data_IF_703016061277
#
_entry.id   IF_703016061277
#
_cell.length_a   1.000
_cell.length_b   1.000
_cell.length_c   1.000
_cell.angle_alpha   90.00
_cell.angle_beta   90.00
_cell.angle_gamma   90.00
#
_symmetry.space_group_name_H-M   'P 1'
#
loop_
_entity.id
_entity.type
_entity.pdbx_description
1 polymer ?
#
# COMPACT_ATOMS: atom_id res chain seq x y z
N UNK A 1 -7.71 -33.74 -9.50
CA UNK A 1 -6.33 -33.36 -9.87
C UNK A 1 -5.42 -33.67 -9.08
N UNK A 2 -3.97 -34.03 -9.60
CA UNK A 2 -2.95 -33.96 -8.55
C UNK A 2 -2.39 -32.81 -7.84
N UNK A 3 -1.86 -33.22 -6.93
CA UNK A 3 -1.10 -31.80 -5.80
C UNK A 3 -0.80 -30.62 -6.57
N UNK A 4 0.53 -30.95 -7.93
CA UNK A 4 0.92 -30.01 -8.58
C UNK A 4 0.20 -29.34 -9.01
N UNK A 5 -1.21 -29.69 -10.00
CA UNK A 5 -1.77 -29.14 -11.11
C UNK A 5 -2.54 -28.39 -10.18
N UNK A 6 -2.89 -28.77 -9.08
CA UNK A 6 -4.01 -27.23 -8.38
C UNK A 6 -3.19 -26.36 -7.43
N UNK A 7 -1.62 -26.64 -7.47
CA UNK A 7 -0.64 -25.48 -6.93
C UNK A 7 -0.08 -24.36 -8.23
N UNK A 8 -0.38 -25.13 -9.52
CA UNK A 8 -0.04 -24.43 -10.82
C UNK A 8 -1.57 -23.92 -11.15
N UNK A 9 -2.60 -23.42 -10.58
CA UNK A 9 -4.19 -23.28 -10.74
C UNK A 9 -4.48 -22.73 -9.92
N UNK A 10 -3.66 -22.47 -8.39
CA UNK A 10 -3.47 -21.42 -7.65
C UNK A 10 -2.58 -20.56 -8.41
N UNK A 11 -1.48 -20.37 -8.49
CA UNK A 11 -0.13 -19.87 -8.93
C UNK A 11 -0.97 -18.77 -10.37
N UNK A 12 -1.42 -19.53 -11.03
CA UNK A 12 -2.24 -18.85 -12.27
C UNK A 12 -3.66 -17.91 -11.60
N UNK A 13 -4.15 -17.87 -10.82
CA UNK A 13 -5.24 -17.31 -10.02
C UNK A 13 -4.60 -15.78 -9.28
N UNK A 14 -3.33 -16.15 -8.59
CA UNK A 14 -2.59 -15.14 -7.95
C UNK A 14 -2.12 -14.16 -9.07
N UNK A 15 -1.55 -14.66 -9.92
CA UNK A 15 -0.77 -13.99 -10.96
C UNK A 15 -2.36 -13.32 -12.58
N UNK A 16 -2.97 -13.83 -12.40
CA UNK A 16 -4.38 -12.94 -13.03
C UNK A 16 -4.48 -11.66 -11.89
N UNK A 17 -4.63 -12.04 -10.90
CA UNK A 17 -5.28 -10.87 -9.72
C UNK A 17 -4.05 -10.07 -9.98
N UNK A 18 -2.77 -9.92 -9.83
CA UNK A 18 -1.96 -9.01 -9.73
C UNK A 18 -1.95 -8.18 -10.95
N UNK A 19 -2.11 -8.86 -11.99
CA UNK A 19 -2.20 -8.37 -13.56
C UNK A 19 -3.67 -7.78 -13.59
N UNK A 20 -4.61 -7.65 -13.15
CA UNK A 20 -5.49 -6.85 -12.63
C UNK A 20 -6.51 -8.33 -13.84
N UNK A 21 -6.53 -9.06 -14.63
CA UNK A 21 -6.84 -9.85 -15.18
C UNK A 21 -8.15 -10.54 -14.61
N UNK A 22 -9.29 -9.90 -14.07
CA UNK A 22 -10.43 -10.17 -13.44
C UNK A 22 -11.42 -11.59 -13.60
N UNK A 23 -11.58 -11.52 -15.97
CA UNK A 23 -12.09 -12.63 -15.99
C UNK A 23 -11.26 -13.91 -16.41
N UNK A 24 -10.27 -13.82 -16.37
CA UNK A 24 -8.90 -15.20 -16.24
C UNK A 24 -9.22 -15.38 -14.59
N UNK A 25 -8.98 -14.74 -13.43
CA UNK A 25 -9.00 -15.31 -12.21
C UNK A 25 -10.34 -16.11 -11.91
N UNK A 26 -11.32 -15.41 -12.13
CA UNK A 26 -13.12 -15.62 -12.08
C UNK A 26 -13.09 -16.85 -12.85
N UNK A 27 -12.44 -17.60 -14.11
CA UNK A 27 -12.17 -18.84 -14.73
C UNK A 27 -11.96 -19.83 -13.78
N UNK A 28 -10.54 -19.35 -13.64
CA UNK A 28 -9.30 -20.10 -12.70
C UNK A 28 -9.96 -20.54 -11.24
N UNK A 29 -10.63 -19.76 -10.77
CA UNK A 29 -11.57 -19.57 -9.12
C UNK A 29 -12.57 -21.03 -9.63
N UNK A 30 -13.25 -20.71 -11.14
CA UNK A 30 -14.47 -21.48 -10.90
C UNK A 30 -13.88 -23.46 -11.09
N UNK A 31 -13.18 -23.05 -11.86
CA UNK A 31 -12.16 -24.48 -11.89
C UNK A 31 -11.35 -25.56 -10.34
N UNK A 32 -11.04 -24.28 -9.92
CA UNK A 32 -10.55 -24.50 -8.58
C UNK A 32 -11.78 -25.04 -7.34
N UNK A 33 -13.22 -24.54 -7.83
CA UNK A 33 -14.37 -25.08 -6.85
C UNK A 33 -14.40 -26.37 -6.83
N UNK A 34 -13.92 -27.28 -8.20
CA UNK A 34 -14.60 -28.46 -8.08
C UNK A 34 -13.41 -29.53 -7.23
N UNK A 35 -12.68 -28.57 -6.82
CA UNK A 35 -11.58 -29.72 -6.07
C UNK A 35 -11.62 -28.91 -4.74
N UNK A 36 -11.51 -27.94 -4.50
CA UNK A 36 -11.35 -26.82 -3.08
C UNK A 36 -12.31 -25.98 -3.11
N UNK A 37 -13.62 -26.28 -2.77
CA UNK A 37 -14.70 -25.33 -3.24
C UNK A 37 -14.42 -24.77 -1.90
N UNK A 38 -14.62 -24.63 -0.54
CA UNK A 38 -13.89 -23.26 0.52
C UNK A 38 -12.87 -22.41 0.13
N UNK A 39 -11.67 -22.82 -0.65
CA UNK A 39 -10.90 -22.15 -0.78
C UNK A 39 -10.93 -21.00 -2.16
N UNK A 40 -12.14 -21.93 -3.13
CA UNK A 40 -12.44 -21.06 -4.22
C UNK A 40 -13.77 -19.91 -3.59
N UNK A 41 -14.67 -20.27 -3.03
CA UNK A 41 -15.30 -19.45 -2.52
C UNK A 41 -14.83 -18.24 -1.71
N UNK A 42 -13.68 -18.28 -0.91
CA UNK A 42 -12.50 -17.84 -0.60
C UNK A 42 -12.03 -16.56 -1.65
N UNK A 43 -11.60 -17.14 -2.40
CA UNK A 43 -10.90 -16.39 -3.79
C UNK A 43 -12.11 -15.36 -4.21
N UNK A 44 -13.23 -15.87 -4.57
CA UNK A 44 -14.61 -15.21 -5.26
C UNK A 44 -14.98 -14.49 -4.47
N UNK A 45 -15.30 -14.31 -2.84
CA UNK A 45 -15.43 -13.33 -2.15
C UNK A 45 -14.45 -11.97 -2.09
N UNK A 46 -13.06 -12.48 -2.13
CA UNK A 46 -12.10 -11.43 -2.43
C UNK A 46 -11.80 -10.55 -3.34
N UNK A 47 -12.46 -11.32 -4.56
CA UNK A 47 -12.13 -10.81 -5.75
C UNK A 47 -13.54 -9.51 -6.17
N UNK A 48 -15.00 -10.56 -5.71
CA UNK A 48 -15.70 -9.30 -5.78
C UNK A 48 -15.79 -8.38 -4.61
N UNK A 49 -15.12 -8.02 -3.83
CA UNK A 49 -14.49 -7.10 -2.99
C UNK A 49 -13.62 -6.54 -3.85
N UNK A 50 -13.09 -6.56 -4.40
CA UNK A 50 -11.92 -5.59 -5.23
C UNK A 50 -12.43 -5.49 -6.30
N UNK A 51 -13.59 -5.93 -7.10
CA UNK A 51 -14.55 -5.01 -7.98
C UNK A 51 -15.39 -4.30 -7.61
N UNK A 52 -15.56 -3.96 -5.98
CA UNK A 52 -16.99 -3.63 -5.56
C UNK A 52 -17.84 -3.82 -5.48
N UNK A 53 -18.21 -5.20 -6.13
CA UNK A 53 -19.32 -6.01 -5.99
C UNK A 53 -20.12 -6.44 -4.35
N UNK A 54 -20.57 -5.89 -4.12
CA UNK A 54 -20.68 -5.76 -2.76
C UNK A 54 -22.08 -7.27 -2.43
N UNK A 55 -22.79 -7.35 -3.00
CA UNK A 55 -24.12 -8.39 -3.88
C UNK A 55 -23.41 -9.59 -4.04
N UNK A 56 -22.38 -9.66 -4.77
CA UNK A 56 -21.54 -10.84 -5.20
C UNK A 56 -20.60 -11.28 -4.01
N UNK A 57 -19.77 -10.32 -3.46
CA UNK A 57 -19.06 -10.58 -2.15
C UNK A 57 -19.62 -11.82 -1.50
N UNK A 58 -20.80 -11.23 -0.74
CA UNK A 58 -21.91 -11.81 -0.26
C UNK A 58 -22.50 -13.01 -0.40
N UNK A 59 -22.87 -13.27 -1.55
CA UNK A 59 -23.46 -14.52 -1.72
C UNK A 59 -22.04 -15.35 -1.71
N UNK A 60 -20.78 -15.03 -2.54
CA UNK A 60 -20.00 -15.70 -2.28
C UNK A 60 -19.41 -16.04 -0.66
N UNK A 61 -19.29 -15.19 -0.20
CA UNK A 61 -18.89 -15.49 1.52
C UNK A 61 -19.91 -16.25 1.93
N UNK A 62 -21.26 -16.85 1.90
CA UNK A 62 -22.44 -17.25 2.22
C UNK A 62 -22.22 -18.74 2.37
N UNK A 63 -20.94 -19.00 0.76
CA UNK A 63 -20.84 -20.58 0.90
C UNK A 63 -19.59 -20.67 1.65
N UNK A 64 -18.61 -19.58 1.57
CA UNK A 64 -17.72 -19.77 2.70
C UNK A 64 -18.01 -20.03 4.27
N UNK A 65 -19.19 -19.09 4.67
CA UNK A 65 -19.63 -19.34 6.27
C UNK A 65 -20.10 -20.97 6.24
N UNK A 66 -20.83 -21.25 5.63
CA UNK A 66 -21.43 -22.90 5.40
C UNK A 66 -20.32 -24.03 5.77
N UNK A 67 -19.21 -23.55 5.08
CA UNK A 67 -18.19 -24.80 4.78
C UNK A 67 -16.92 -24.61 6.06
N UNK A 68 -16.70 -23.57 6.12
CA UNK A 68 -15.60 -23.21 7.28
C UNK A 68 -16.05 -21.85 7.93
N UNK A 69 -17.01 -21.64 9.21
CA UNK A 69 -18.10 -20.53 9.61
C UNK A 69 -16.77 -20.54 11.22
N UNK A 70 -16.44 -20.83 11.33
CA UNK A 70 -14.82 -20.27 12.01
C UNK A 70 -13.70 -20.10 11.73
N UNK A 71 -13.26 -20.28 10.39
CA UNK A 71 -12.23 -19.97 9.72
C UNK A 71 -12.11 -18.46 10.18
N UNK A 72 -11.04 -18.17 10.84
CA UNK A 72 -10.48 -16.58 11.09
C UNK A 72 -10.65 -15.99 9.52
N UNK A 73 -10.09 -16.67 8.06
CA UNK A 73 -10.05 -15.46 6.99
C UNK A 73 -11.29 -15.29 6.61
N UNK A 74 -12.20 -16.65 6.66
CA UNK A 74 -13.48 -16.42 6.55
C UNK A 74 -14.75 -15.19 7.25
N UNK A 75 -14.19 -15.04 8.25
CA UNK A 75 -14.36 -14.10 9.48
C UNK A 75 -13.99 -12.17 9.28
N UNK A 76 -12.82 -12.36 8.75
CA UNK A 76 -12.36 -11.45 7.99
C UNK A 76 -13.01 -11.23 7.00
N UNK A 77 -13.12 -11.57 5.51
CA UNK A 77 -13.95 -11.34 4.55
C UNK A 77 -15.36 -11.09 4.58
N UNK A 78 -16.21 -11.02 5.82
CA UNK A 78 -17.38 -10.56 6.63
C UNK A 78 -17.27 -8.91 6.93
N UNK A 79 -15.92 -9.07 7.53
CA UNK A 79 -15.71 -7.63 7.61
C UNK A 79 -15.27 -7.04 6.61
N UNK A 80 -14.40 -7.38 5.55
CA UNK A 80 -14.37 -6.40 4.40
C UNK A 80 -15.59 -5.85 3.67
N UNK A 81 -16.53 -7.19 3.48
CA UNK A 81 -17.68 -7.13 2.93
C UNK A 81 -18.24 -5.61 3.69
N UNK A 82 -18.61 -5.60 4.97
CA UNK A 82 -19.02 -4.43 5.82
C UNK A 82 -18.77 -2.97 5.76
N UNK A 83 -17.02 -2.94 5.79
CA UNK A 83 -16.46 -2.08 4.75
C UNK A 83 -16.71 -1.71 3.59
N UNK A 84 -16.51 -2.96 2.91
CA UNK A 84 -17.24 -2.07 1.14
C UNK A 84 -18.75 -1.30 1.09
N UNK A 85 -19.49 -1.66 2.02
CA UNK A 85 -20.59 -1.35 1.89
C UNK A 85 -21.05 -0.04 2.95
N UNK A 86 -19.60 0.57 3.55
CA UNK A 86 -19.02 1.79 4.47
C UNK A 86 -19.84 1.66 5.96
N UNK A 87 -20.16 0.18 6.02
CA UNK A 87 -20.56 -0.61 7.47
C UNK A 87 -19.34 -0.09 8.87
N UNK A 88 -18.45 0.64 8.81
CA UNK A 88 -17.31 0.66 9.64
C UNK A 88 -17.33 0.01 11.12
N UNK A 89 -18.15 0.15 11.77
CA UNK A 89 -19.00 -0.12 13.05
C UNK A 89 -19.42 -1.79 12.90
N UNK A 90 -20.08 -2.39 11.89
CA UNK A 90 -20.04 -3.52 12.05
C UNK A 90 -18.91 -4.25 10.97
N UNK A 91 -18.25 -3.69 10.37
CA UNK A 91 -16.85 -4.38 10.38
C UNK A 91 -15.80 -5.10 11.15
N UNK A 92 -15.57 -3.95 12.13
CA UNK A 92 -14.96 -4.11 13.64
C UNK A 92 -15.57 -4.85 14.63
N UNK A 93 -17.08 -4.96 14.79
CA UNK A 93 -17.55 -5.70 15.13
C UNK A 93 -17.49 -6.92 14.74
N UNK A 94 -17.37 -7.12 13.93
CA UNK A 94 -17.13 -8.75 12.81
C UNK A 94 -15.87 -9.57 13.36
N UNK A 95 -14.78 -8.70 13.62
CA UNK A 95 -13.51 -8.91 13.76
C UNK A 95 -13.50 -9.53 15.48
N UNK A 96 -14.00 -8.76 16.32
CA UNK A 96 -13.91 -9.14 17.94
C UNK A 96 -13.29 -10.70 17.75
N UNK A 97 -14.07 -11.20 17.82
CA UNK A 97 -13.59 -12.59 17.72
C UNK A 97 -12.35 -13.03 17.15
N UNK A 98 -11.82 -12.55 16.41
CA UNK A 98 -10.25 -12.97 16.51
C UNK A 98 -9.43 -12.26 17.23
N UNK A 99 -10.20 -11.24 17.93
CA UNK A 99 -8.82 -10.53 18.63
C UNK A 99 -8.13 -11.67 19.64
N UNK A 100 -6.89 -11.80 19.56
CA UNK A 100 -6.55 -12.59 20.57
C UNK A 100 -6.77 -14.67 20.39
N UNK A 101 -7.76 -14.61 19.42
CA UNK A 101 -7.37 -15.85 19.02
C UNK A 101 -5.92 -16.51 17.93
N UNK A 102 -5.85 -17.58 17.83
CA UNK A 102 -4.72 -17.77 17.30
C UNK A 102 -4.63 -17.89 15.58
N UNK A 103 -4.22 -17.07 14.93
CA UNK A 103 -4.21 -16.82 13.49
C UNK A 103 -2.67 -17.03 12.71
N UNK A 104 -3.00 -17.56 12.07
CA UNK A 104 -1.14 -17.39 10.97
C UNK A 104 -0.95 -15.64 10.84
N UNK A 105 0.17 -15.68 10.62
CA UNK A 105 0.67 -14.39 10.85
C UNK A 105 0.46 -13.35 9.82
N UNK A 106 -0.14 -14.00 8.29
CA UNK A 106 -0.74 -13.12 7.27
C UNK A 106 -2.24 -13.02 7.59
N UNK A 107 -3.12 -13.82 8.19
CA UNK A 107 -4.14 -13.36 8.43
C UNK A 107 -4.76 -12.77 9.91
N UNK A 108 -3.63 -12.53 10.48
CA UNK A 108 -3.53 -11.96 12.22
C UNK A 108 -2.97 -9.99 11.38
N UNK A 109 -2.21 -9.86 10.81
CA UNK A 109 -1.59 -8.80 9.69
C UNK A 109 -2.77 -7.95 9.29
N UNK A 110 -3.64 -8.89 8.59
CA UNK A 110 -4.74 -8.42 7.78
C UNK A 110 -5.77 -8.33 8.31
N UNK A 111 -6.02 -8.85 9.66
CA UNK A 111 -7.37 -8.41 10.82
C UNK A 111 -7.05 -6.88 11.32
N UNK A 112 -5.64 -7.01 11.76
CA UNK A 112 -5.62 -6.18 12.81
C UNK A 112 -5.26 -4.72 12.40
N UNK A 113 -4.84 -4.90 10.66
CA UNK A 113 -5.08 -3.55 9.96
C UNK A 113 -6.20 -3.22 9.51
N UNK A 114 -7.21 -3.69 9.26
CA UNK A 114 -8.51 -3.71 9.51
C UNK A 114 -9.12 -3.13 10.28
N UNK A 115 -8.82 -3.68 11.68
CA UNK A 115 -9.26 -3.74 12.65
C UNK A 115 -8.81 -1.73 12.83
N UNK A 116 -7.73 -1.28 12.31
CA UNK A 116 -7.18 -0.35 12.66
C UNK A 116 -7.78 0.93 11.86
N UNK A 117 -7.65 0.58 10.39
CA UNK A 117 -8.59 1.29 9.47
C UNK A 117 -9.74 1.48 9.89
N UNK A 118 -10.77 1.04 10.50
CA UNK A 118 -11.81 1.14 10.81
C UNK A 118 -12.50 1.85 12.40
N UNK A 119 -10.91 1.56 13.08
CA UNK A 119 -10.89 2.69 14.60
C UNK A 119 -10.44 3.84 14.10
N UNK A 120 -9.45 4.06 12.79
CA UNK A 120 -9.07 5.26 12.66
C UNK A 120 -10.46 6.30 11.93
N UNK A 121 -11.32 5.73 11.06
CA UNK A 121 -12.53 6.40 10.82
C UNK A 121 -13.31 6.35 11.55
N UNK A 122 -13.69 5.70 12.60
CA UNK A 122 -14.43 6.19 13.87
C UNK A 122 -13.83 7.20 14.66
N UNK A 123 -12.98 7.26 14.70
CA UNK A 123 -12.14 8.65 15.24
C UNK A 123 -11.35 8.26 16.88
N UNK A 124 -11.68 6.75 16.77
CA UNK A 124 -11.17 6.17 18.19
C UNK A 124 -9.01 6.05 17.75
N UNK A 125 -8.26 7.29 17.54
CA UNK A 125 -6.69 7.07 17.36
C UNK A 125 -5.94 5.97 18.11
N UNK A 126 -6.53 5.72 19.56
CA UNK A 126 -5.65 5.11 20.52
C UNK A 126 -6.12 3.86 20.01
N UNK A 127 -7.10 2.92 19.72
CA UNK A 127 -7.00 2.07 19.56
C UNK A 127 -6.80 1.86 18.10
N UNK A 128 -6.66 3.03 16.88
CA UNK A 128 -6.20 1.99 15.92
C UNK A 128 -4.83 2.18 15.81
N UNK A 129 -4.10 2.93 16.74
CA UNK A 129 -2.34 2.77 17.07
C UNK A 129 -2.03 1.55 17.97
N UNK A 130 -2.58 0.77 18.54
CA UNK A 130 -3.02 -0.67 18.79
C UNK A 130 -3.29 -1.66 18.05
N UNK A 131 -4.27 -1.61 16.93
CA UNK A 131 -4.30 -2.58 16.32
C UNK A 131 -2.84 -1.97 15.16
N UNK A 132 -2.81 -1.29 14.85
CA UNK A 132 -1.51 -1.11 13.46
C UNK A 132 -0.07 -1.57 14.42
N UNK A 133 -0.41 -1.20 15.78
CA UNK A 133 0.83 -2.23 16.02
C UNK A 133 0.79 -3.29 16.08
N UNK A 134 -0.52 -3.85 16.58
CA UNK A 134 -0.93 -5.54 16.22
C UNK A 134 -0.11 -5.55 15.28
N UNK A 135 -0.98 -5.00 14.13
CA UNK A 135 -0.41 -5.37 12.50
C UNK A 135 0.78 -5.49 12.39
N UNK A 136 1.67 -4.55 12.68
CA UNK A 136 3.22 -4.02 12.10
C UNK A 136 3.70 -5.93 12.92
N UNK A 137 3.33 -6.00 14.29
CA UNK A 137 4.35 -7.32 15.14
C UNK A 137 4.21 -8.56 14.65
N UNK A 138 2.68 -8.45 13.91
CA UNK A 138 2.42 -9.62 12.99
C UNK A 138 2.61 -9.59 11.84
N UNK A 139 2.92 -8.40 11.28
CA UNK A 139 3.35 -8.80 9.87
C UNK A 139 4.73 -9.96 8.98
N UNK A 140 4.62 -10.62 8.07
CA UNK A 140 5.01 -11.75 7.73
C UNK A 140 6.57 -10.83 6.51
N UNK A 141 6.37 -9.67 6.65
CA UNK A 141 7.59 -9.15 5.57
C UNK A 141 7.98 -7.86 5.86
N UNK A 142 9.08 -7.32 5.84
CA UNK A 142 9.30 -5.45 6.04
C UNK A 142 8.08 -4.89 5.28
N UNK A 143 8.19 -4.85 4.34
CA UNK A 143 6.87 -4.22 3.53
C UNK A 143 5.83 -3.77 4.00
N UNK A 144 4.86 -4.71 4.66
CA UNK A 144 3.65 -4.95 5.23
C UNK A 144 4.01 -4.62 7.03
N UNK A 145 5.31 -4.58 8.04
CA UNK A 145 5.66 -4.35 8.70
C UNK A 145 5.80 -2.41 8.62
N UNK A 146 6.56 -2.18 7.67
CA UNK A 146 6.68 -0.78 7.57
C UNK A 146 5.50 -0.29 7.05
N UNK A 147 4.80 -0.49 6.59
CA UNK A 147 3.12 -0.52 6.18
C UNK A 147 2.61 0.34 7.63
N UNK A 148 2.48 -0.93 8.09
CA UNK A 148 1.98 -1.13 9.81
C UNK A 148 2.38 0.11 10.98
N UNK A 149 3.63 0.26 10.58
CA UNK A 149 4.72 1.02 11.42
C UNK A 149 4.19 2.31 11.29
N UNK A 150 4.17 2.91 9.55
CA UNK A 150 3.76 4.34 9.21
C UNK A 150 2.54 4.46 9.78
N UNK A 151 1.43 3.74 9.26
CA UNK A 151 0.48 4.03 10.33
C UNK A 151 -0.05 4.20 11.79
N UNK A 152 0.97 3.33 12.37
CA UNK A 152 1.27 4.08 13.80
C UNK A 152 1.38 5.27 14.10
N UNK A 153 2.74 5.62 13.39
CA UNK A 153 2.71 7.13 13.19
C UNK A 153 1.87 8.05 12.99
N UNK A 154 1.45 7.54 11.89
CA UNK A 154 0.33 8.31 11.41
C UNK A 154 -1.36 8.89 12.35
N UNK A 155 -1.31 7.92 13.13
CA UNK A 155 -2.28 7.65 13.91
C UNK A 155 -1.81 8.47 15.11
N UNK A 156 -0.41 8.15 15.72
CA UNK A 156 -0.28 9.09 17.18
C UNK A 156 -0.07 10.43 16.87
N UNK A 157 0.23 10.59 15.86
CA UNK A 157 -0.40 12.67 15.66
C UNK A 157 -1.75 13.28 16.06
N UNK A 158 -2.60 12.17 15.95
CA UNK A 158 -3.94 12.31 16.95
C UNK A 158 -3.73 12.32 18.51
N UNK A 159 -3.11 11.95 19.17
CA UNK A 159 -2.86 11.60 20.43
C UNK A 159 -1.99 12.77 21.55
N UNK A 160 -2.51 13.02 22.29
CA UNK A 160 -1.08 13.97 23.12
C UNK A 160 0.21 13.06 23.15
N UNK A 161 1.17 13.79 22.66
CA UNK A 161 2.12 13.40 22.83
C UNK A 161 3.60 14.43 23.52
N UNK A 162 4.75 13.38 23.93
CA UNK A 162 5.49 14.91 23.89
C UNK A 162 6.47 14.54 23.22
N UNK A 163 6.67 15.60 22.44
CA UNK A 163 8.11 15.78 21.22
C UNK A 163 8.84 14.43 21.58
N UNK A 164 9.55 14.01 22.89
CA UNK A 164 10.91 13.13 22.74
C UNK A 164 10.15 11.83 22.10
N UNK A 165 8.76 11.28 22.65
CA UNK A 165 8.44 10.28 22.23
C UNK A 165 7.62 10.10 21.07
N UNK A 166 7.66 10.97 20.07
CA UNK A 166 7.73 11.19 18.62
C UNK A 166 8.44 11.06 17.97
N UNK A 167 9.60 11.09 18.63
CA UNK A 167 10.86 11.23 17.55
C UNK A 167 11.36 10.03 18.07
N UNK A 168 11.56 9.22 18.74
CA UNK A 168 11.44 7.82 19.30
C UNK A 168 10.94 6.82 18.58
N UNK A 169 9.64 7.36 17.99
CA UNK A 169 8.58 6.35 17.69
C UNK A 169 8.89 6.19 15.88
N UNK A 170 9.44 7.89 15.40
CA UNK A 170 10.12 7.95 14.42
C UNK A 170 11.93 7.39 13.82
N UNK A 171 12.31 7.73 14.78
CA UNK A 171 13.66 6.63 15.00
C UNK A 171 13.29 5.26 14.86
N UNK A 172 12.39 4.66 15.58
CA UNK A 172 12.14 2.97 15.46
C UNK A 172 11.44 2.79 14.20
N UNK A 173 10.88 4.02 13.21
CA UNK A 173 10.42 3.41 12.12
C UNK A 173 11.59 3.79 11.00
N UNK A 174 12.41 4.71 11.07
CA UNK A 174 13.77 4.43 10.66
C UNK A 174 14.74 3.67 10.30
N UNK A 175 14.73 3.07 11.76
CA UNK A 175 15.93 1.51 12.18
C UNK A 175 15.11 0.65 11.14
N UNK A 176 13.97 -0.19 10.46
CA UNK A 176 13.22 -0.98 9.89
C UNK A 176 14.37 -1.09 8.40
N UNK A 177 14.66 0.52 8.08
CA UNK A 177 15.53 0.66 6.30
C UNK A 177 16.88 0.56 6.93
N UNK A 178 17.43 0.17 8.22
CA UNK A 178 18.72 0.48 8.29
C UNK A 178 19.71 -0.56 7.42
N UNK A 179 18.93 -1.50 7.24
CA UNK A 179 20.26 -2.09 5.71
C UNK A 179 19.94 -1.62 4.57
N UNK A 180 19.42 -1.05 4.10
CA UNK A 180 18.89 -0.13 2.60
C UNK A 180 20.36 0.20 2.12
N UNK A 181 21.01 -0.35 1.32
CA UNK A 181 21.95 0.74 1.04
C UNK A 181 22.20 2.42 0.53
N UNK A 182 22.89 3.01 0.91
CA UNK A 182 22.87 4.36 0.69
C UNK A 182 23.95 4.67 -0.17
N UNK A 183 24.06 6.04 -1.03
CA UNK A 183 24.57 6.60 -1.49
C UNK A 183 25.91 7.27 -2.00
N UNK A 184 26.91 7.25 -2.04
CA UNK A 184 27.62 8.50 -1.83
C UNK A 184 27.91 9.94 -2.59
N UNK A 185 27.25 10.53 -2.56
CA UNK A 185 27.18 11.58 -3.15
C UNK A 185 28.56 12.97 -2.90
N UNK A 186 29.32 12.53 -2.09
CA UNK A 186 30.77 13.13 -2.21
C UNK A 186 31.06 13.31 -3.47
N UNK A 187 31.18 12.11 -4.06
CA UNK A 187 31.53 12.00 -5.39
C UNK A 187 30.75 12.49 -6.30
N UNK A 188 29.72 13.54 -5.92
CA UNK A 188 29.39 14.46 -7.40
C UNK A 188 29.63 15.78 -7.44
N UNK A 189 30.75 16.48 -8.26
CA UNK A 189 30.74 17.30 -8.35
C UNK A 189 29.61 18.50 -8.48
N UNK A 190 29.65 19.69 -7.28
CA UNK A 190 28.44 20.64 -7.48
C UNK A 190 28.61 21.33 -8.74
N UNK A 191 27.78 21.49 -9.70
CA UNK A 191 28.07 22.39 -10.79
C UNK A 191 27.62 24.10 -10.35
N UNK A 192 27.41 24.83 -11.07
CA UNK A 192 27.40 26.13 -10.68
C UNK A 192 25.83 26.40 -10.57
N UNK A 193 25.00 25.27 -11.20
CA UNK A 193 23.14 25.25 -10.80
C UNK A 193 23.00 24.15 -9.99
N UNK A 194 22.60 24.78 -9.03
CA UNK A 194 21.75 23.45 -7.91
C UNK A 194 20.56 22.38 -8.92
N UNK A 195 20.90 21.14 -8.38
CA UNK A 195 19.68 20.15 -9.51
C UNK A 195 18.68 19.55 -8.10
N UNK A 196 17.59 20.20 -8.49
CA UNK A 196 16.94 19.89 -7.55
C UNK A 196 15.67 18.95 -8.22
N UNK A 197 15.85 17.52 -7.50
CA UNK A 197 14.29 16.45 -8.38
C UNK A 197 13.25 17.01 -7.18
N UNK A 198 12.16 16.60 -7.96
CA UNK A 198 11.24 16.65 -7.25
C UNK A 198 10.31 14.96 -7.55
N UNK A 199 10.15 14.48 -6.63
CA UNK A 199 9.80 12.85 -6.62
C UNK A 199 8.17 12.59 -5.97
N UNK A 200 6.96 12.58 -6.77
CA UNK A 200 6.07 11.70 -6.28
C UNK A 200 5.52 10.97 -7.31
N UNK A 201 4.10 10.22 -6.74
CA UNK A 201 3.19 9.50 -7.60
C UNK A 201 1.90 10.35 -8.62
N UNK A 202 2.07 11.62 -8.18
CA UNK A 202 0.64 12.43 -7.87
C UNK A 202 1.52 13.34 -9.63
N UNK A 203 2.38 13.20 -9.96
CA UNK A 203 2.64 14.04 -11.20
C UNK A 203 1.64 13.75 -12.42
N UNK A 204 0.48 14.69 -12.08
CA UNK A 204 -0.55 13.88 -12.80
C UNK A 204 -1.67 14.82 -12.67
N UNK A 205 -3.28 15.10 -12.98
CA UNK A 205 -4.17 15.31 -12.67
C UNK A 205 -4.61 14.93 -11.35
N UNK A 206 -3.80 15.69 -10.10
CA UNK A 206 -3.89 15.87 -8.67
C UNK A 206 -3.45 17.03 -7.62
N UNK A 207 -4.14 17.03 -6.47
CA UNK A 207 -4.17 18.26 -5.83
C UNK A 207 -2.48 18.39 -5.48
N UNK A 208 -2.05 17.47 -5.48
CA UNK A 208 -0.60 17.28 -4.54
C UNK A 208 -0.19 18.55 -6.05
N UNK A 209 -0.10 18.24 -7.78
CA UNK A 209 0.18 18.84 -8.75
C UNK A 209 -0.24 20.11 -8.50
N UNK A 210 -1.29 20.63 -8.12
CA UNK A 210 -1.98 21.80 -7.91
C UNK A 210 -1.20 22.71 -6.91
N UNK A 211 -0.61 22.72 -5.62
CA UNK A 211 0.03 23.12 -5.00
C UNK A 211 1.79 23.09 -5.51
N UNK A 212 2.03 21.90 -6.26
CA UNK A 212 3.51 21.97 -6.25
C UNK A 212 4.36 22.12 -7.70
N UNK A 213 3.32 22.30 -8.83
CA UNK A 213 3.17 22.81 -10.20
C UNK A 213 4.29 23.80 -9.79
N UNK A 214 4.07 24.94 -9.40
CA UNK A 214 4.44 26.61 -9.37
C UNK A 214 5.97 26.63 -8.43
N UNK A 215 6.12 25.17 -7.47
CA UNK A 215 7.50 25.14 -7.07
C UNK A 215 8.53 24.24 -7.98
N UNK A 216 7.98 23.30 -8.73
CA UNK A 216 8.90 23.21 -9.89
C UNK A 216 9.25 24.10 -10.74
N UNK A 217 8.21 24.99 -11.24
CA UNK A 217 8.31 25.76 -12.71
C UNK A 217 8.75 27.24 -12.26
N UNK A 218 8.55 28.28 -10.74
CA UNK A 218 8.86 29.04 -10.96
C UNK A 218 10.05 29.28 -10.35
N UNK A 219 10.97 28.11 -10.50
CA UNK A 219 12.80 28.41 -10.01
C UNK A 219 13.75 28.84 -11.09
N UNK A 220 14.18 29.83 -10.56
CA UNK A 220 15.51 30.90 -11.49
C UNK A 220 16.38 30.02 -12.15
N UNK A 221 15.94 29.56 -14.06
CA UNK A 221 16.96 28.49 -14.40
C UNK A 221 18.94 28.79 -14.83
N UNK A 222 18.81 30.20 -14.21
CA UNK A 222 20.10 30.32 -13.84
C UNK A 222 21.02 29.89 -12.88
N UNK A 223 19.94 29.55 -11.76
CA UNK A 223 20.42 28.86 -10.72
C UNK A 223 20.00 27.52 -10.47
N UNK A 224 18.97 27.07 -10.87
CA UNK A 224 18.70 26.06 -10.57
C UNK A 224 18.31 25.22 -11.89
N UNK A 225 18.33 23.64 -11.56
CA UNK A 225 18.00 22.77 -12.67
C UNK A 225 16.99 21.80 -12.06
N UNK A 226 16.15 22.09 -12.57
CA UNK A 226 15.16 20.89 -11.99
C UNK A 226 14.48 19.85 -12.93
N UNK A 227 14.46 18.31 -12.30
CA UNK A 227 14.14 17.18 -12.69
C UNK A 227 12.91 16.91 -12.02
N UNK A 228 11.53 16.41 -12.75
CA UNK A 228 10.65 15.54 -11.78
C UNK A 228 10.52 14.21 -12.23
N UNK A 229 10.60 13.50 -11.16
CA UNK A 229 10.29 11.96 -11.27
C UNK A 229 8.78 11.44 -10.28
N UNK A 230 8.29 10.69 -11.45
CA UNK A 230 6.69 10.21 -11.29
C UNK A 230 7.25 8.91 -10.85
N UNK A 231 6.23 8.71 -10.16
CA UNK A 231 5.68 7.32 -9.45
C UNK A 231 4.58 6.85 -10.47
N UNK A 232 3.97 7.53 -10.82
CA UNK A 232 2.42 6.90 -11.14
C UNK A 232 2.14 6.99 -12.91
N UNK A 233 1.05 7.10 -12.95
CA UNK A 233 0.63 7.17 -14.69
C UNK A 233 0.71 8.29 -14.88
N UNK A 234 0.77 8.64 -16.78
CA UNK A 234 1.14 9.71 -17.01
C UNK A 234 -0.41 10.47 -17.75
N UNK A 235 -0.63 11.83 -17.76
CA UNK A 235 -1.57 12.26 -18.31
C UNK A 235 -1.52 13.71 -18.77
N UNK A 236 -2.19 14.50 -18.95
CA UNK A 236 -2.03 15.78 -20.03
C UNK A 236 -1.63 16.81 -19.16
N UNK A 237 -1.72 16.84 -17.95
CA UNK A 237 -0.83 17.12 -17.17
C UNK A 237 0.92 17.28 -16.65
N UNK A 238 1.13 15.84 -16.94
CA UNK A 238 2.05 15.00 -16.50
C UNK A 238 2.66 16.08 -17.94
N UNK A 239 2.23 15.95 -19.27
CA UNK A 239 2.62 16.35 -20.58
C UNK A 239 3.14 18.02 -20.50
N UNK A 240 2.36 18.67 -19.73
CA UNK A 240 2.69 19.88 -18.90
C UNK A 240 3.73 20.04 -18.39
N UNK A 241 4.06 19.45 -16.68
CA UNK A 241 5.35 19.16 -16.65
C UNK A 241 6.26 18.78 -17.08
N UNK A 242 6.28 18.39 -17.82
CA UNK A 242 7.44 17.74 -18.70
C UNK A 242 7.50 18.80 -19.30
N UNK A 243 7.17 19.56 -20.52
CA UNK A 243 7.31 20.82 -20.82
C UNK A 243 8.02 22.13 -20.02
N UNK A 244 8.05 22.23 -18.77
CA UNK A 244 8.33 22.99 -17.67
C UNK A 244 9.72 22.82 -17.26
N UNK A 245 9.74 21.81 -16.84
CA UNK A 245 10.95 21.32 -16.40
C UNK A 245 12.21 20.88 -17.31
N UNK A 246 13.57 20.87 -16.96
CA UNK A 246 15.07 20.53 -17.90
C UNK A 246 15.27 18.95 -17.67
N UNK A 247 14.23 18.43 -16.30
CA UNK A 247 14.28 17.03 -16.81
C UNK A 247 13.02 15.94 -15.98
N UNK A 248 13.25 15.12 -16.53
CA UNK A 248 11.66 14.73 -16.58
C UNK A 248 11.97 12.88 -16.81
N UNK A 249 11.84 12.15 -15.67
CA UNK A 249 11.48 10.52 -15.30
C UNK A 249 9.91 9.94 -14.96
N UNK A 250 9.68 9.01 -15.97
CA UNK A 250 8.35 8.05 -15.18
C UNK A 250 9.27 6.86 -14.46
N UNK A 251 9.39 6.38 -13.06
CA UNK A 251 10.16 5.48 -12.35
C UNK A 251 9.18 4.88 -11.98
N UNK A 252 7.63 4.65 -12.14
CA UNK A 252 7.02 3.54 -11.77
C UNK A 252 6.52 2.15 -12.54
N UNK A 253 7.56 1.71 -13.05
CA UNK A 253 7.70 0.51 -13.69
C UNK A 253 9.32 0.31 -12.98
N UNK A 254 9.80 0.74 -12.44
CA UNK A 254 11.28 0.19 -12.05
C UNK A 254 11.44 0.13 -10.47
N UNK A 255 12.36 -1.18 -9.99
CA UNK A 255 11.88 -1.48 -8.50
C UNK A 255 12.63 0.02 -7.70
N UNK A 256 12.25 -0.08 -6.01
CA UNK A 256 12.90 0.94 -6.11
C UNK A 256 14.50 1.44 -6.01
N UNK A 257 15.58 0.47 -5.87
CA UNK A 257 16.58 0.38 -6.17
C UNK A 257 16.83 1.09 -7.15
N UNK A 258 16.28 0.47 -8.42
CA UNK A 258 16.65 0.93 -10.09
C UNK A 258 16.40 2.73 -9.63
N UNK A 259 15.22 3.08 -9.00
CA UNK A 259 14.84 4.68 -9.18
C UNK A 259 15.66 5.34 -8.27
N UNK A 260 16.37 4.75 -7.02
CA UNK A 260 16.90 5.84 -6.10
C UNK A 260 18.78 5.67 -6.67
N UNK A 261 18.87 4.55 -7.94
CA UNK A 261 19.84 4.58 -8.33
C UNK A 261 19.98 5.68 -9.78
N UNK A 262 18.48 5.52 -10.20
CA UNK A 262 18.51 6.81 -11.71
C UNK A 262 18.54 8.07 -10.69
N UNK A 263 17.92 8.79 -9.46
CA UNK A 263 17.98 9.58 -9.51
C UNK A 263 19.58 10.18 -8.77
N UNK A 264 20.06 9.25 -8.18
CA UNK A 264 21.53 9.24 -7.81
C UNK A 264 22.42 9.85 -9.02
N UNK A 265 22.24 8.98 -10.10
CA UNK A 265 23.06 9.00 -11.34
C UNK A 265 22.56 10.48 -12.39
N UNK A 266 21.68 11.11 -11.76
CA UNK A 266 20.87 12.13 -12.52
C UNK A 266 22.16 13.63 -11.05
N UNK A 267 22.33 12.96 -10.30
CA UNK A 267 23.92 14.06 -9.39
C UNK A 267 22.80 15.01 -9.10
N UNK A 268 21.22 14.71 -8.49
CA UNK A 268 20.78 15.22 -8.18
C UNK A 268 21.34 15.88 -6.47
N UNK A 269 20.98 16.93 -5.92
CA UNK A 269 21.47 17.95 -4.73
C UNK A 269 20.76 17.98 -3.88
N UNK A 270 19.46 18.07 -4.08
CA UNK A 270 18.30 18.43 -3.46
C UNK A 270 17.01 17.54 -3.69
N UNK A 271 16.87 16.49 -3.42
CA UNK A 271 15.80 15.57 -3.61
C UNK A 271 14.33 16.07 -2.61
N UNK A 272 13.12 16.63 -3.31
CA UNK A 272 12.20 16.84 -2.69
C UNK A 272 10.93 15.72 -2.87
N UNK A 273 10.56 15.10 -1.60
CA UNK A 273 9.85 13.76 -2.01
C UNK A 273 8.57 14.20 -1.35
N UNK A 274 7.65 14.35 -2.23
CA UNK A 274 6.21 14.58 -1.93
C UNK A 274 4.78 13.09 -2.10
N UNK A 275 5.49 12.00 -2.08
CA UNK A 275 4.93 11.38 -1.59
C UNK A 275 4.20 11.28 -0.28
N UNK A 276 5.21 11.80 1.12
CA UNK A 276 4.89 11.39 1.97
C UNK A 276 4.92 10.61 2.93
#
# INVERSE_FOLDING_TARGET
MNGQKLEALRDRIFAALERGAVREARRSIEKLRRHEPAEAASLLTALCIEERDAKGALKAWQECRVRAPHDPYTIFLRARIHLLMGERRAALRALTPLFGAPMSAEVAEKVYNLAGQCARFLGAAEKAVEFYARARDAAPNLTLRALNASNVLFNRHYLPAAPAEEKRAAEEYGALFAQIRTFDHCAHRRGQRLRIGYLSPDVREHVVLSFSYALMTALDPARFTVTAYALGTEDDYTEQVKRSVQGFRNLSRVTPEEAAYAIYRDGIDILVDLAG
#
